data_IF_380936986843
#
_entry.id   IF_380936986843
#
_cell.length_a   1.000
_cell.length_b   1.000
_cell.length_c   1.000
_cell.angle_alpha   90.00
_cell.angle_beta   90.00
_cell.angle_gamma   90.00
#
_symmetry.space_group_name_H-M   'P 1'
#
loop_
_entity.id
_entity.type
_entity.pdbx_description
1 polymer ?
#
# COMPACT_ATOMS: atom_id res chain seq x y z
N UNK A 1 1.92 -1.22 -25.38
CA UNK A 1 1.24 0.03 -25.15
C UNK A 1 2.05 0.48 -23.54
N UNK A 2 1.68 1.60 -23.48
CA UNK A 2 2.64 2.02 -21.95
C UNK A 2 1.97 1.02 -20.84
N UNK A 3 3.24 0.73 -20.24
CA UNK A 3 2.80 -0.41 -18.93
C UNK A 3 3.19 0.48 -17.63
N UNK A 4 1.88 0.23 -16.58
CA UNK A 4 2.11 0.86 -15.37
C UNK A 4 2.40 0.29 -14.26
N UNK A 5 3.77 -0.05 -13.27
CA UNK A 5 3.63 -0.78 -12.23
C UNK A 5 3.34 0.03 -11.09
N UNK A 6 1.90 -0.91 -10.39
CA UNK A 6 1.19 -0.52 -9.43
C UNK A 6 1.61 -1.36 -8.02
N UNK A 7 2.09 -0.51 -6.62
CA UNK A 7 2.57 -1.12 -5.76
C UNK A 7 0.69 -0.80 -5.25
N UNK A 8 0.12 -2.20 -5.03
CA UNK A 8 -1.30 -2.14 -3.88
C UNK A 8 -0.57 -2.77 -2.53
N UNK A 9 -1.14 -1.41 -1.80
CA UNK A 9 -1.17 -1.75 -0.35
C UNK A 9 -2.27 -1.92 0.34
N UNK A 10 -3.35 -3.00 0.41
CA UNK A 10 -4.38 -3.34 1.70
C UNK A 10 -4.74 -2.41 2.48
N UNK A 11 -3.58 -3.21 3.49
CA UNK A 11 -3.62 -2.67 4.69
C UNK A 11 -4.25 -3.32 5.62
N UNK A 12 -5.04 -2.37 6.66
CA UNK A 12 -5.70 -3.33 7.62
C UNK A 12 -7.58 -2.68 7.78
N UNK A 13 -8.12 -3.21 8.38
CA UNK A 13 -9.41 -3.23 8.62
C UNK A 13 -10.38 -3.72 7.35
N UNK A 14 -11.14 -2.45 7.01
CA UNK A 14 -12.03 -2.50 5.18
C UNK A 14 -11.25 -2.24 4.15
N UNK A 15 -9.61 -1.32 4.35
CA UNK A 15 -8.53 -1.96 3.34
C UNK A 15 -8.41 -2.56 2.21
N UNK A 16 -8.64 -3.69 2.53
CA UNK A 16 -8.88 -5.09 1.57
C UNK A 16 -9.83 -5.70 0.78
N UNK A 17 -10.93 -5.15 1.40
CA UNK A 17 -12.07 -4.76 0.88
C UNK A 17 -12.22 -3.81 -0.56
N UNK A 18 -11.91 -2.66 0.12
CA UNK A 18 -11.96 -1.33 -1.05
C UNK A 18 -11.17 -1.61 -1.67
N UNK A 19 -9.97 -1.93 -1.59
CA UNK A 19 -8.70 -1.86 -3.11
C UNK A 19 -9.18 -3.07 -3.48
N UNK A 20 -9.38 -4.12 -3.54
CA UNK A 20 -10.13 -5.43 -4.30
C UNK A 20 -11.13 -4.31 -5.19
N UNK A 21 -12.03 -3.81 -5.18
CA UNK A 21 -13.00 -2.80 -5.92
C UNK A 21 -12.24 -1.74 -6.63
N UNK A 22 -11.30 -1.11 -5.76
CA UNK A 22 -10.32 -0.07 -6.86
C UNK A 22 -9.30 -1.32 -7.55
N UNK A 23 -9.27 -2.44 -7.64
CA UNK A 23 -8.08 -2.78 -8.52
C UNK A 23 -9.44 -3.49 -9.76
N UNK A 24 -10.89 -3.52 -9.36
CA UNK A 24 -11.47 -3.96 -10.64
C UNK A 24 -12.00 -2.99 -11.14
N UNK A 25 -11.79 -1.37 -10.93
CA UNK A 25 -11.77 -0.41 -11.66
C UNK A 25 -10.74 -0.07 -11.98
N UNK A 26 -9.57 -0.36 -11.92
CA UNK A 26 -8.43 0.13 -12.37
C UNK A 26 -8.17 -0.79 -13.72
N UNK A 27 -8.35 -2.34 -13.92
CA UNK A 27 -8.56 -3.11 -14.73
C UNK A 27 -9.34 -2.86 -15.83
N UNK A 28 -10.36 -2.77 -15.61
CA UNK A 28 -11.50 -2.27 -16.55
C UNK A 28 -11.34 -1.10 -17.44
N UNK A 29 -10.88 0.49 -16.16
CA UNK A 29 -10.16 0.94 -17.38
C UNK A 29 -8.93 0.72 -17.98
N UNK A 30 -7.81 0.48 -17.47
CA UNK A 30 -6.70 -0.08 -18.80
C UNK A 30 -7.35 -0.60 -19.80
N UNK A 31 -8.30 -1.77 -20.20
CA UNK A 31 -8.89 -2.21 -20.69
C UNK A 31 -9.52 -1.17 -21.63
N UNK A 32 -10.37 -0.39 -21.27
CA UNK A 32 -11.17 0.86 -22.17
C UNK A 32 -10.44 2.10 -22.76
N UNK A 33 -9.75 2.05 -22.31
CA UNK A 33 -8.08 3.00 -22.38
C UNK A 33 -7.19 2.63 -23.38
N UNK A 34 -6.77 1.26 -23.55
CA UNK A 34 -5.98 0.47 -23.89
C UNK A 34 -4.33 0.96 -23.23
N UNK A 35 -4.65 0.58 -22.49
CA UNK A 35 -2.98 0.55 -21.23
C UNK A 35 -2.97 -0.46 -20.42
N UNK A 36 -1.74 -1.16 -20.27
CA UNK A 36 -1.47 -1.96 -19.46
C UNK A 36 -1.33 -1.65 -17.83
N UNK A 37 -1.68 -2.44 -16.99
CA UNK A 37 -1.06 -2.62 -15.78
C UNK A 37 -0.51 -3.45 -15.03
N UNK A 38 0.29 -3.31 -14.40
CA UNK A 38 0.71 -4.65 -13.01
C UNK A 38 0.57 -4.40 -12.06
N UNK A 39 -0.35 -5.09 -11.33
CA UNK A 39 -0.80 -4.89 -10.21
C UNK A 39 0.05 -6.01 -9.21
N UNK A 40 1.08 -5.30 -8.14
CA UNK A 40 1.85 -6.32 -6.92
C UNK A 40 1.13 -6.11 -5.61
N UNK A 41 0.88 -6.95 -5.02
CA UNK A 41 0.38 -6.72 -3.80
C UNK A 41 1.18 -6.55 -2.58
N UNK A 42 1.38 -5.78 -1.48
CA UNK A 42 2.49 -5.53 -0.71
C UNK A 42 1.82 -5.70 0.93
N UNK A 43 2.46 -6.06 1.62
CA UNK A 43 2.03 -6.02 2.88
C UNK A 43 2.32 -4.23 3.90
N UNK A 44 1.69 -3.91 4.75
CA UNK A 44 1.51 -2.77 5.23
C UNK A 44 0.76 -2.28 6.67
N UNK A 45 0.98 -1.55 7.66
CA UNK A 45 0.05 -1.60 8.46
C UNK A 45 0.24 -3.20 9.97
N UNK A 46 -0.81 -2.58 10.17
CA UNK A 46 -1.36 -4.49 11.28
C UNK A 46 -1.07 -5.52 10.68
N UNK A 47 -1.37 -5.82 9.40
CA UNK A 47 -1.04 -7.08 8.54
C UNK A 47 0.52 -6.68 8.45
N UNK A 48 1.23 -5.50 8.05
CA UNK A 48 2.95 -6.07 7.80
C UNK A 48 3.05 -6.44 9.66
N UNK A 49 3.05 -5.71 10.22
CA UNK A 49 3.35 -6.08 11.95
C UNK A 49 3.38 -7.34 12.23
N UNK A 50 2.07 -8.13 12.05
CA UNK A 50 1.45 -9.48 12.45
C UNK A 50 2.71 -10.50 11.49
N UNK A 51 2.83 -10.03 10.51
CA UNK A 51 3.48 -11.12 9.57
C UNK A 51 5.21 -10.95 9.85
N UNK A 52 5.83 -9.80 9.95
CA UNK A 52 7.09 -9.29 9.67
C UNK A 52 7.46 -9.31 10.76
N UNK A 53 7.12 -8.68 11.91
CA UNK A 53 7.20 -7.38 13.20
C UNK A 53 7.59 -5.87 12.68
N UNK A 54 7.33 -5.59 11.74
CA UNK A 54 7.70 -4.74 11.28
C UNK A 54 6.24 -3.84 10.33
N UNK A 55 5.66 -2.89 10.72
CA UNK A 55 4.50 -2.25 10.37
C UNK A 55 4.90 -1.94 8.17
N UNK A 56 5.67 -1.37 8.14
CA UNK A 56 6.47 -1.11 6.44
C UNK A 56 7.63 -1.76 6.55
N UNK A 57 7.66 -2.66 5.90
CA UNK A 57 8.56 -4.23 5.88
C UNK A 57 9.58 -3.54 4.73
N UNK A 58 10.54 -4.04 4.68
CA UNK A 58 11.71 -3.23 3.64
C UNK A 58 11.82 -3.46 2.07
N UNK A 59 10.98 -5.37 1.95
CA UNK A 59 10.32 -5.47 0.61
C UNK A 59 9.55 -4.88 0.18
N UNK A 60 8.34 -4.34 0.91
CA UNK A 60 7.30 -3.26 0.54
C UNK A 60 8.14 -1.78 0.37
N UNK A 61 8.68 -1.35 0.90
CA UNK A 61 9.50 0.04 0.83
C UNK A 61 10.21 0.00 -0.77
N UNK A 62 10.84 -1.09 -0.77
CA UNK A 62 11.54 -1.71 -2.44
C UNK A 62 10.56 -1.81 -3.24
N UNK A 63 9.21 -2.65 -3.20
CA UNK A 63 8.62 -2.56 -4.21
C UNK A 63 7.97 -1.16 -4.53
N UNK A 64 7.21 -0.12 -3.53
CA UNK A 64 6.89 1.16 -3.74
C UNK A 64 7.94 1.88 -4.10
N UNK A 65 9.35 1.57 -4.20
CA UNK A 65 10.03 2.62 -4.88
C UNK A 65 10.74 2.55 -6.29
N UNK A 66 10.28 1.21 -6.34
CA UNK A 66 10.49 0.60 -7.89
C UNK A 66 8.83 0.85 -8.60
N UNK A 67 7.61 0.71 -7.89
CA UNK A 67 6.55 1.15 -8.71
C UNK A 67 6.20 2.75 -9.51
N UNK A 68 5.60 2.63 -10.48
CA UNK A 68 5.11 4.16 -11.27
C UNK A 68 3.90 4.73 -9.87
N UNK A 69 3.07 4.08 -9.29
CA UNK A 69 2.46 4.41 -8.44
C UNK A 69 2.20 3.98 -7.38
N UNK A 70 1.33 4.56 -6.27
CA UNK A 70 1.25 3.32 -5.18
C UNK A 70 -0.48 3.74 -4.28
N UNK A 71 -1.27 2.49 -4.65
CA UNK A 71 -2.48 2.46 -4.24
C UNK A 71 -2.64 1.87 -2.72
N UNK A 72 -2.44 2.95 -1.73
CA UNK A 72 -2.88 2.50 -0.55
C UNK A 72 -4.73 2.52 0.32
N UNK A 73 -4.85 1.44 0.71
CA UNK A 73 -6.23 1.26 1.35
C UNK A 73 -6.14 1.83 2.69
N UNK A 74 -6.26 1.23 3.80
CA UNK A 74 -6.02 1.78 5.20
C UNK A 74 -5.05 1.44 6.15
N UNK A 75 -4.86 1.90 6.97
CA UNK A 75 -3.60 1.46 8.04
C UNK A 75 -4.32 1.52 9.35
N UNK A 76 -4.19 0.69 10.67
CA UNK A 76 -4.91 1.13 11.63
C UNK A 76 -5.96 -0.30 12.50
N UNK A 77 -6.35 0.25 13.35
CA UNK A 77 -7.17 -0.63 14.06
C UNK A 77 -6.80 -1.01 15.61
N UNK A 78 -8.01 -1.16 16.49
CA UNK A 78 -7.71 -1.28 17.90
C UNK A 78 -7.06 -2.40 18.36
N UNK A 79 -6.85 -3.23 17.49
CA UNK A 79 -5.73 -4.41 17.69
C UNK A 79 -4.40 -3.94 18.29
N UNK A 80 -3.84 -3.00 17.55
CA UNK A 80 -2.43 -2.49 17.45
C UNK A 80 -2.44 -1.12 18.52
N UNK A 81 -3.34 -0.61 18.92
CA UNK A 81 -3.31 0.80 19.80
C UNK A 81 -2.50 0.54 21.31
N UNK A 82 -1.87 -0.52 21.42
CA UNK A 82 -0.83 -1.06 22.63
C UNK A 82 0.44 -0.50 22.09
N UNK A 83 0.94 -1.05 20.53
CA UNK A 83 1.68 -0.37 19.80
C UNK A 83 2.89 1.14 20.17
N UNK A 84 3.90 0.76 20.32
CA UNK A 84 4.73 2.80 20.46
C UNK A 84 5.65 2.65 19.35
N UNK A 85 6.07 3.91 19.28
CA UNK A 85 7.04 4.61 18.22
C UNK A 85 7.20 3.83 17.07
N UNK A 86 8.27 3.83 16.49
CA UNK A 86 8.30 2.69 15.14
C UNK A 86 7.28 1.70 14.85
N UNK A 87 6.48 0.96 16.32
CA UNK A 87 5.58 0.11 16.02
C UNK A 87 3.95 -0.24 15.64
N UNK A 88 4.12 1.39 15.59
CA UNK A 88 2.22 2.06 15.30
C UNK A 88 2.24 1.16 13.69
N UNK A 89 0.97 0.88 13.71
CA UNK A 89 0.55 1.14 12.27
C UNK A 89 0.56 2.05 11.62
N UNK A 90 0.08 3.78 12.07
CA UNK A 90 0.68 4.92 11.76
C UNK A 90 2.00 4.92 11.47
N UNK A 91 2.80 5.01 11.90
CA UNK A 91 4.69 4.82 11.67
C UNK A 91 4.71 4.80 10.42
N UNK A 92 4.07 3.92 9.73
CA UNK A 92 4.06 3.13 8.61
C UNK A 92 3.92 3.99 7.07
N UNK A 93 2.69 4.74 7.24
CA UNK A 93 2.08 5.81 6.47
C UNK A 93 3.08 7.04 6.09
N UNK A 94 3.84 7.44 7.81
CA UNK A 94 4.83 8.13 7.80
C UNK A 94 6.09 7.84 6.82
N UNK A 95 6.19 6.67 7.39
CA UNK A 95 7.49 6.55 7.02
C UNK A 95 7.43 6.14 5.28
N UNK A 96 6.40 5.34 4.52
CA UNK A 96 6.05 5.76 3.27
C UNK A 96 6.13 7.02 2.39
N UNK A 97 5.45 7.89 3.02
CA UNK A 97 5.84 9.71 2.97
C UNK A 97 6.86 9.37 2.62
N UNK A 98 7.98 9.74 3.27
CA UNK A 98 9.21 9.86 3.46
C UNK A 98 10.19 9.23 2.58
N UNK A 99 9.68 7.76 2.22
CA UNK A 99 10.25 7.42 1.18
C UNK A 99 10.27 7.49 0.16
N UNK A 100 8.94 8.00 -0.47
CA UNK A 100 8.79 8.73 -1.53
C UNK A 100 8.82 9.98 -1.87
N UNK A 101 9.79 11.17 -1.20
CA UNK A 101 9.74 12.06 -1.15
C UNK A 101 7.73 13.00 -1.48
N UNK A 102 7.02 12.45 -0.67
CA UNK A 102 5.56 12.81 -1.13
C UNK A 102 5.21 13.71 0.07
N UNK A 103 5.98 15.51 -0.31
CA UNK A 103 5.13 16.14 0.62
C UNK A 103 4.25 16.84 -0.11
N UNK A 104 4.06 17.09 -1.06
CA UNK A 104 2.83 17.43 -1.56
C UNK A 104 1.29 16.58 -1.08
N UNK A 105 0.27 17.05 -0.56
CA UNK A 105 -0.97 16.26 -0.21
C UNK A 105 -2.38 17.21 -0.80
#
# INVERSE_FOLDING_TARGET
MPGYKIALLPGDGIGPEVTREAERAMVAAAQAFDFEIELEHWPIGGTALEKFDMPFPDATREACLAADAIFLGAIGGPKWDHETGNRRCEAALLALRKALGGYAN
#
